data_IF_043044751485
#
_entry.id   IF_043044751485
#
_cell.length_a   1.000
_cell.length_b   1.000
_cell.length_c   1.000
_cell.angle_alpha   90.00
_cell.angle_beta   90.00
_cell.angle_gamma   90.00
#
_symmetry.space_group_name_H-M   'P 1'
#
loop_
_entity.id
_entity.type
_entity.pdbx_description
1 polymer ?
#
# COMPACT_ATOMS: atom_id res chain seq x y z
N UNK A 1 -66.85 -21.31 -51.21
CA UNK A 1 -65.85 -20.80 -50.70
C UNK A 1 -65.68 -19.69 -50.65
N UNK A 2 -65.99 -18.02 -49.74
CA UNK A 2 -65.88 -17.18 -49.96
C UNK A 2 -64.45 -16.53 -49.29
N UNK A 3 -63.32 -16.13 -49.86
CA UNK A 3 -62.52 -15.74 -49.78
C UNK A 3 -62.41 -14.09 -49.03
N UNK A 4 -62.54 -13.54 -47.82
CA UNK A 4 -62.34 -12.25 -47.60
C UNK A 4 -61.38 -11.27 -47.80
N UNK A 5 -60.97 -10.16 -48.44
CA UNK A 5 -59.96 -9.68 -48.35
C UNK A 5 -59.62 -8.93 -47.47
N UNK A 6 -58.35 -8.99 -47.22
CA UNK A 6 -57.18 -8.61 -46.15
C UNK A 6 -57.09 -6.85 -46.03
N UNK A 7 -58.00 -6.28 -45.33
CA UNK A 7 -58.15 -4.50 -45.11
C UNK A 7 -56.46 -4.25 -44.56
N UNK A 8 -55.55 -4.41 -45.25
CA UNK A 8 -54.04 -3.82 -44.10
C UNK A 8 -54.37 -2.89 -44.19
N UNK A 9 -54.94 -1.61 -43.11
CA UNK A 9 -55.14 -0.60 -42.54
C UNK A 9 -53.21 -0.25 -42.82
N UNK A 10 -52.67 0.76 -43.45
CA UNK A 10 -51.07 1.11 -43.29
C UNK A 10 -51.00 1.58 -42.45
N UNK A 11 -51.57 2.23 -41.56
CA UNK A 11 -51.19 3.30 -40.32
C UNK A 11 -51.13 2.80 -38.88
N UNK A 12 -50.88 1.31 -39.41
CA UNK A 12 -50.37 0.53 -37.85
C UNK A 12 -49.52 0.03 -38.00
N UNK A 13 -48.88 -0.12 -39.30
CA UNK A 13 -47.02 -0.33 -39.11
C UNK A 13 -46.19 0.88 -38.73
N UNK A 14 -46.72 2.15 -39.16
CA UNK A 14 -46.14 3.66 -38.52
C UNK A 14 -45.54 3.52 -36.91
N UNK A 15 -46.80 3.30 -36.59
CA UNK A 15 -46.87 3.58 -34.62
C UNK A 15 -45.53 2.21 -34.59
N UNK A 16 -46.12 1.36 -34.73
CA UNK A 16 -44.51 0.37 -34.42
C UNK A 16 -43.10 0.87 -34.45
N UNK A 17 -42.79 1.04 -35.69
CA UNK A 17 -41.68 1.68 -36.09
C UNK A 17 -41.34 2.66 -35.26
N UNK A 18 -42.40 3.75 -34.98
CA UNK A 18 -42.15 4.65 -33.89
C UNK A 18 -42.14 4.76 -32.63
N UNK A 19 -42.51 3.33 -31.94
CA UNK A 19 -42.01 3.00 -30.84
C UNK A 19 -41.10 1.99 -30.53
N UNK A 20 -40.77 1.46 -31.57
CA UNK A 20 -39.13 1.29 -31.88
C UNK A 20 -38.09 1.75 -31.36
N UNK A 21 -38.13 2.70 -31.89
CA UNK A 21 -37.02 3.97 -32.39
C UNK A 21 -36.94 4.43 -30.92
N UNK A 22 -38.28 5.19 -30.17
CA UNK A 22 -38.28 5.27 -28.83
C UNK A 22 -37.88 4.73 -27.70
N UNK A 23 -38.54 3.37 -28.18
CA UNK A 23 -37.68 2.61 -26.90
C UNK A 23 -36.12 2.42 -27.22
N UNK A 24 -35.55 2.40 -28.27
CA UNK A 24 -34.30 2.37 -28.86
C UNK A 24 -33.43 3.63 -28.19
N UNK A 25 -33.82 4.82 -28.30
CA UNK A 25 -33.34 5.73 -27.41
C UNK A 25 -33.49 5.81 -25.75
N UNK A 26 -34.90 5.00 -25.37
CA UNK A 26 -34.70 4.54 -24.04
C UNK A 26 -33.57 4.16 -23.58
N UNK A 27 -33.37 2.82 -24.35
CA UNK A 27 -32.33 1.55 -24.34
C UNK A 27 -31.16 2.18 -23.77
N UNK A 28 -30.75 2.76 -24.76
CA UNK A 28 -29.41 4.09 -24.92
C UNK A 28 -28.96 4.67 -23.64
N UNK A 29 -30.17 5.75 -23.20
CA UNK A 29 -29.92 6.15 -22.26
C UNK A 29 -29.62 5.37 -20.93
N UNK A 30 -30.52 4.51 -20.51
CA UNK A 30 -30.34 3.66 -19.95
C UNK A 30 -29.44 2.83 -19.46
N UNK A 31 -28.86 2.45 -20.46
CA UNK A 31 -27.50 1.69 -20.15
C UNK A 31 -26.32 2.62 -19.83
N UNK A 32 -26.29 4.28 -20.53
CA UNK A 32 -25.35 5.37 -20.22
C UNK A 32 -25.04 5.38 -18.76
N UNK A 33 -26.59 5.71 -18.23
CA UNK A 33 -26.39 5.44 -17.10
C UNK A 33 -25.92 4.49 -16.13
N UNK A 34 -26.39 3.15 -16.13
CA UNK A 34 -25.62 1.98 -15.92
C UNK A 34 -24.16 2.05 -15.91
N UNK A 35 -23.74 2.32 -16.78
CA UNK A 35 -22.26 2.40 -17.31
C UNK A 35 -21.81 3.95 -16.43
N UNK A 36 -22.37 4.60 -16.03
CA UNK A 36 -21.62 5.43 -15.39
C UNK A 36 -21.93 5.56 -13.66
N UNK A 37 -22.74 4.79 -13.15
CA UNK A 37 -23.19 3.97 -12.20
C UNK A 37 -22.09 3.54 -11.82
N UNK A 38 -21.99 2.50 -12.96
CA UNK A 38 -20.56 1.12 -11.93
C UNK A 38 -19.28 1.74 -11.93
N UNK A 39 -19.15 2.60 -13.04
CA UNK A 39 -17.81 3.74 -12.46
C UNK A 39 -17.56 4.33 -11.06
N UNK A 40 -18.73 4.88 -11.02
CA UNK A 40 -18.59 5.74 -9.67
C UNK A 40 -18.90 4.59 -8.50
N UNK A 41 -19.27 3.45 -8.52
CA UNK A 41 -19.45 2.96 -7.38
C UNK A 41 -18.04 2.14 -7.40
N UNK A 42 -17.19 1.79 -8.56
CA UNK A 42 -16.22 1.69 -8.49
C UNK A 42 -14.96 2.64 -7.83
N UNK A 43 -15.08 3.56 -8.20
CA UNK A 43 -14.34 4.74 -7.86
C UNK A 43 -14.55 5.33 -6.12
N UNK A 44 -15.93 5.15 -6.09
CA UNK A 44 -16.22 5.12 -3.76
C UNK A 44 -15.67 3.58 -3.31
N UNK A 45 -15.58 2.90 -3.87
CA UNK A 45 -14.63 1.22 -3.36
C UNK A 45 -13.26 1.79 -3.37
N UNK A 46 -12.82 2.00 -4.56
CA UNK A 46 -11.13 2.49 -4.31
C UNK A 46 -10.89 3.71 -3.23
N UNK A 47 -11.66 4.77 -3.52
CA UNK A 47 -11.57 5.76 -2.36
C UNK A 47 -11.69 5.37 -0.99
N UNK A 48 -12.59 4.62 -0.69
CA UNK A 48 -12.92 3.79 0.56
C UNK A 48 -12.02 3.04 1.15
N UNK A 49 -11.27 2.04 0.06
CA UNK A 49 -9.62 1.21 0.23
C UNK A 49 -9.07 1.79 0.25
N UNK A 50 -8.38 2.93 -0.46
CA UNK A 50 -7.53 4.13 -0.23
C UNK A 50 -7.60 4.70 1.51
N UNK A 51 -8.35 4.81 1.66
CA UNK A 51 -8.81 6.06 3.02
C UNK A 51 -8.53 4.74 4.20
N UNK A 52 -9.03 3.21 4.20
CA UNK A 52 -8.45 2.65 5.23
C UNK A 52 -6.69 1.96 5.08
N UNK A 53 -6.36 1.85 3.88
CA UNK A 53 -4.92 1.70 3.32
C UNK A 53 -4.00 3.02 4.46
N UNK A 54 -4.41 3.89 3.85
CA UNK A 54 -3.54 5.27 4.48
C UNK A 54 -4.28 5.49 6.18
N UNK A 55 -4.93 5.19 6.69
CA UNK A 55 -5.37 4.79 8.11
C UNK A 55 -4.14 3.84 8.75
N UNK A 56 -4.41 2.52 7.96
CA UNK A 56 -3.66 1.61 8.84
C UNK A 56 -1.73 2.00 8.47
N UNK A 57 -1.42 2.71 7.50
CA UNK A 57 0.03 3.22 7.31
C UNK A 57 0.18 4.11 8.51
N UNK A 58 -0.45 4.94 8.59
CA UNK A 58 -0.49 5.47 9.90
C UNK A 58 -0.43 5.22 11.02
N UNK A 59 -1.22 4.06 11.02
CA UNK A 59 -1.24 3.49 12.24
C UNK A 59 0.43 2.63 12.70
N UNK A 60 0.89 2.05 11.44
CA UNK A 60 1.98 1.60 11.49
C UNK A 60 3.15 2.46 11.94
N UNK A 61 3.02 3.58 11.50
CA UNK A 61 4.11 4.77 11.34
C UNK A 61 4.06 4.96 12.91
N UNK A 62 3.23 5.13 13.80
CA UNK A 62 2.94 5.96 15.00
C UNK A 62 3.85 4.50 15.60
N UNK A 63 3.41 2.84 15.40
CA UNK A 63 3.64 1.60 16.08
C UNK A 63 5.50 1.85 15.68
N UNK A 64 6.09 2.04 14.84
CA UNK A 64 7.61 2.28 14.12
C UNK A 64 7.95 3.77 15.56
N UNK A 65 7.38 4.02 15.19
CA UNK A 65 8.35 5.39 16.30
C UNK A 65 8.03 4.70 17.89
N UNK A 66 6.95 4.51 18.46
CA UNK A 66 6.73 3.84 19.21
C UNK A 66 7.43 2.72 19.86
N UNK A 67 8.16 1.70 18.74
CA UNK A 67 9.34 0.69 18.63
C UNK A 67 10.68 1.38 18.89
N UNK A 68 10.64 2.50 18.39
CA UNK A 68 11.93 3.30 18.38
C UNK A 68 12.39 3.47 19.98
N UNK A 69 11.26 3.91 20.28
CA UNK A 69 11.48 4.46 21.46
C UNK A 69 11.34 3.52 22.76
N UNK A 70 10.31 2.42 22.91
CA UNK A 70 10.33 1.37 23.89
C UNK A 70 11.80 0.49 24.07
N UNK A 71 12.16 0.18 22.41
CA UNK A 71 13.28 -1.50 22.37
C UNK A 71 14.06 -0.69 21.55
N UNK A 72 14.29 0.37 21.88
CA UNK A 72 15.60 1.23 21.00
C UNK A 72 16.88 0.14 21.68
N UNK A 73 17.18 -0.01 22.24
CA UNK A 73 18.58 -1.01 22.86
C UNK A 73 18.60 -2.48 22.13
N UNK A 74 17.18 -2.87 21.98
CA UNK A 74 17.19 -4.19 21.43
C UNK A 74 17.46 -3.99 19.73
N UNK A 75 17.12 -3.06 19.50
CA UNK A 75 17.28 -3.09 18.15
C UNK A 75 18.14 -2.40 17.28
N UNK A 76 18.91 -1.67 18.21
CA UNK A 76 20.45 -1.27 18.29
C UNK A 76 21.52 -1.99 18.27
N UNK A 77 21.26 -3.19 19.05
CA UNK A 77 21.86 -4.57 18.84
C UNK A 77 21.85 -5.56 17.91
N UNK A 78 20.55 -5.66 17.22
CA UNK A 78 20.57 -6.24 16.47
C UNK A 78 19.67 -7.53 16.72
N UNK A 79 19.32 -7.48 18.17
CA UNK A 79 18.80 -8.72 18.74
C UNK A 79 16.88 -8.62 18.50
N UNK A 80 16.53 -9.59 18.59
CA UNK A 80 14.98 -9.81 18.30
C UNK A 80 14.44 -9.14 19.20
N UNK A 81 13.30 -8.81 18.55
CA UNK A 81 12.36 -7.84 19.98
C UNK A 81 10.89 -8.00 19.64
N UNK A 82 10.03 -7.69 19.86
CA UNK A 82 8.40 -7.15 19.96
C UNK A 82 8.35 -6.06 19.50
N UNK A 83 7.24 -6.13 18.73
CA UNK A 83 6.73 -5.47 18.13
C UNK A 83 5.55 -4.87 18.55
N UNK A 84 5.06 -4.30 19.86
CA UNK A 84 3.70 -4.25 20.30
C UNK A 84 3.16 -3.13 19.98
N UNK A 85 2.44 -2.89 18.80
CA UNK A 85 1.17 -2.24 18.55
C UNK A 85 0.18 -1.87 18.84
N UNK A 86 0.06 -1.14 19.98
CA UNK A 86 -1.20 -1.39 20.84
C UNK A 86 -2.04 -2.07 20.96
N UNK A 87 -1.13 -3.32 22.09
CA UNK A 87 -2.12 -4.39 22.09
C UNK A 87 -1.92 -5.92 20.96
N UNK A 88 -1.88 -5.25 20.03
CA UNK A 88 -1.02 -6.08 18.79
C UNK A 88 0.31 -6.48 18.99
N UNK A 89 0.41 -7.64 18.87
CA UNK A 89 2.01 -8.14 19.42
C UNK A 89 2.80 -8.77 18.06
N UNK A 90 3.98 -8.35 17.57
CA UNK A 90 4.77 -9.38 16.82
C UNK A 90 5.80 -9.43 17.41
N UNK A 91 6.28 -10.92 17.13
CA UNK A 91 8.06 -11.41 17.30
C UNK A 91 8.75 -10.78 15.88
N UNK A 92 9.37 -9.72 16.35
CA UNK A 92 10.23 -9.75 14.94
C UNK A 92 11.50 -10.25 14.78
N UNK A 93 12.40 -10.89 14.09
CA UNK A 93 13.45 -10.64 14.09
C UNK A 93 14.69 -10.04 13.38
N UNK A 94 16.12 -9.11 13.47
CA UNK A 94 16.51 -9.12 12.56
C UNK A 94 16.75 -10.08 11.61
N UNK A 95 16.03 -9.28 10.04
CA UNK A 95 15.95 -9.70 8.63
C UNK A 95 17.62 -9.56 8.15
N UNK A 96 18.22 -9.22 8.70
CA UNK A 96 19.52 -8.71 7.73
C UNK A 96 19.17 -7.34 7.16
N UNK A 97 20.15 -6.68 7.16
CA UNK A 97 20.32 -5.59 5.54
C UNK A 97 20.74 -6.05 4.29
N UNK A 98 19.39 -6.80 3.30
CA UNK A 98 19.91 -6.88 2.02
C UNK A 98 20.48 -5.31 1.40
N UNK A 99 20.03 -4.11 2.45
CA UNK A 99 20.50 -2.74 2.24
C UNK A 99 21.92 -2.25 1.60
N UNK A 100 22.71 -2.34 0.65
CA UNK A 100 23.89 -1.95 0.10
C UNK A 100 24.33 -0.79 1.47
N UNK A 101 25.70 -1.34 2.31
CA UNK A 101 26.72 -0.79 2.76
C UNK A 101 27.71 -0.18 2.20
N UNK A 102 27.51 0.78 1.80
CA UNK A 102 28.36 2.60 0.84
C UNK A 102 30.03 2.09 1.47
N UNK A 103 30.33 2.00 2.78
CA UNK A 103 31.74 1.71 3.27
C UNK A 103 31.93 3.09 3.40
N UNK A 104 31.55 3.82 4.21
CA UNK A 104 32.00 4.98 4.73
C UNK A 104 32.74 5.32 6.65
N UNK A 105 32.77 3.99 7.18
CA UNK A 105 33.37 4.45 8.49
C UNK A 105 32.97 2.74 8.77
N UNK A 106 34.24 1.87 8.81
CA UNK A 106 33.75 0.87 8.98
C UNK A 106 34.12 0.12 10.29
N UNK A 107 33.08 0.77 11.43
CA UNK A 107 33.06 1.13 12.61
C UNK A 107 31.47 1.16 12.52
N UNK A 108 30.01 -0.14 12.04
CA UNK A 108 29.19 0.47 12.10
C UNK A 108 28.18 -0.85 12.09
N UNK A 109 26.68 -1.22 12.28
CA UNK A 109 26.50 -1.66 12.32
C UNK A 109 24.79 -1.65 11.66
N UNK A 110 24.19 -2.54 10.75
CA UNK A 110 22.92 -1.70 9.84
C UNK A 110 21.90 -3.26 10.10
N UNK A 111 20.53 -2.83 10.98
CA UNK A 111 19.66 -3.58 11.22
C UNK A 111 18.75 -3.59 10.83
N UNK A 112 17.70 -4.43 9.87
CA UNK A 112 16.62 -4.20 9.34
C UNK A 112 15.49 -5.37 9.86
N UNK A 113 14.22 -4.38 10.44
CA UNK A 113 13.39 -5.00 10.75
C UNK A 113 12.29 -5.18 10.13
N UNK A 114 11.22 -6.04 9.73
CA UNK A 114 10.07 -6.20 8.43
C UNK A 114 8.86 -6.82 9.33
N UNK A 115 8.30 -6.18 10.14
CA UNK A 115 6.73 -6.60 11.17
C UNK A 115 6.05 -6.07 9.85
N UNK A 116 4.73 -7.10 9.88
CA UNK A 116 3.95 -7.23 9.24
C UNK A 116 2.98 -7.16 10.41
N UNK A 117 1.68 -6.26 10.68
CA UNK A 117 0.91 -6.01 12.25
C UNK A 117 -0.56 -6.12 11.02
N UNK A 118 -1.30 -6.81 11.34
CA UNK A 118 -2.92 -6.71 11.00
C UNK A 118 -4.05 -6.17 12.42
N UNK A 119 -4.73 -4.95 11.98
CA UNK A 119 -5.13 -4.86 12.58
C UNK A 119 -6.57 -4.97 13.09
N UNK A 120 -7.42 -5.37 13.99
CA UNK A 120 -8.56 -5.44 14.09
C UNK A 120 -9.32 -6.50 13.56
N UNK A 121 -8.80 -7.51 13.95
CA UNK A 121 -9.54 -9.02 13.64
C UNK A 121 -9.25 -9.06 11.99
N UNK A 122 -8.18 -8.46 11.32
CA UNK A 122 -7.84 -8.87 9.95
C UNK A 122 -8.47 -8.15 9.13
N UNK A 123 -9.10 -7.12 9.04
CA UNK A 123 -9.83 -6.37 7.32
C UNK A 123 -8.28 -5.32 7.02
N UNK A 124 -7.14 -5.01 7.43
CA UNK A 124 -6.20 -3.87 7.12
C UNK A 124 -4.91 -4.03 7.55
N UNK A 125 -4.16 -4.00 7.14
CA UNK A 125 -2.77 -4.44 7.47
C UNK A 125 -1.75 -3.22 7.18
N UNK A 126 -0.65 -3.51 8.27
CA UNK A 126 0.47 -2.34 7.92
C UNK A 126 1.58 -4.02 7.73
N UNK A 127 2.71 -3.46 6.64
CA UNK A 127 3.70 -3.56 6.29
C UNK A 127 4.95 -2.36 6.85
N UNK A 128 5.74 -2.87 7.92
CA UNK A 128 6.26 -1.77 8.74
C UNK A 128 8.20 -2.51 8.23
N UNK A 129 8.92 -1.44 7.73
CA UNK A 129 10.32 -1.92 6.77
C UNK A 129 10.90 -0.59 7.76
N UNK A 130 11.88 -1.21 8.97
CA UNK A 130 12.17 0.09 9.75
C UNK A 130 14.16 -0.86 9.89
N UNK A 131 14.60 0.40 9.46
CA UNK A 131 16.45 0.30 9.05
C UNK A 131 16.97 0.71 10.49
N UNK A 132 17.72 0.14 11.01
CA UNK A 132 18.20 0.91 12.34
C UNK A 132 19.78 0.83 11.73
N UNK A 133 20.31 2.24 11.93
CA UNK A 133 21.85 2.29 11.96
C UNK A 133 23.05 2.61 13.19
N UNK A 134 23.29 1.95 13.27
CA UNK A 134 24.22 2.43 14.70
C UNK A 134 25.95 2.42 13.80
N UNK A 135 26.29 3.54 14.40
CA UNK A 135 27.86 4.07 14.23
C UNK A 135 28.35 4.23 15.77
N UNK A 136 29.80 3.64 15.62
CA UNK A 136 30.48 3.40 16.97
C UNK A 136 31.14 5.10 16.81
N UNK A 137 31.16 5.60 18.16
CA UNK A 137 31.69 7.37 18.09
C UNK A 137 33.19 7.11 17.57
N UNK A 138 33.65 5.96 17.46
CA UNK A 138 35.22 6.04 16.82
C UNK A 138 35.46 5.73 15.25
N UNK A 139 34.09 6.13 14.98
CA UNK A 139 34.38 5.89 13.82
C UNK A 139 34.75 7.19 12.81
N UNK A 140 35.90 6.79 11.89
CA UNK A 140 36.39 8.06 11.03
C UNK A 140 35.68 8.62 10.14
N UNK A 141 34.43 8.31 9.89
CA UNK A 141 33.81 8.90 8.86
C UNK A 141 32.06 8.29 9.04
N UNK A 142 31.11 8.44 8.22
CA UNK A 142 29.61 8.48 8.27
C UNK A 142 29.70 6.99 7.78
N UNK A 143 28.94 6.43 8.29
CA UNK A 143 28.14 4.79 7.83
C UNK A 143 27.31 5.63 6.80
N UNK A 144 27.38 5.07 5.53
CA UNK A 144 26.09 5.30 4.82
C UNK A 144 25.53 4.07 4.11
N UNK A 145 24.22 3.75 3.98
CA UNK A 145 23.29 2.57 3.63
C UNK A 145 22.88 3.36 1.78
N UNK A 146 22.81 2.39 1.34
CA UNK A 146 21.89 3.20 -0.21
C UNK A 146 23.28 2.84 -1.34
N UNK A 147 23.23 3.13 -2.45
CA UNK A 147 24.20 3.47 -3.67
C UNK A 147 22.91 3.52 -5.11
N UNK A 148 23.64 3.17 -5.93
CA UNK A 148 23.38 3.26 -7.87
C UNK A 148 22.48 2.07 -7.73
N UNK A 149 21.62 2.47 -8.33
CA UNK A 149 20.52 1.06 -9.48
C UNK A 149 20.16 -0.05 -8.46
N UNK A 150 20.42 -0.67 -8.54
CA UNK A 150 19.11 -2.11 -7.45
C UNK A 150 19.77 -1.41 -5.99
N UNK A 151 20.42 -0.85 -5.77
CA UNK A 151 21.01 -0.50 -3.99
C UNK A 151 20.39 0.44 -3.83
N UNK A 152 19.90 1.31 -4.40
CA UNK A 152 19.00 2.57 -4.31
C UNK A 152 18.23 2.60 -3.36
N UNK A 153 18.38 3.87 -2.50
CA UNK A 153 17.25 3.79 -1.52
C UNK A 153 15.62 4.35 -1.88
N UNK A 154 16.15 5.03 -3.06
CA UNK A 154 14.53 5.45 -3.81
C UNK A 154 13.82 3.98 -4.69
N UNK A 155 14.98 3.25 -4.72
CA UNK A 155 14.13 1.91 -5.70
C UNK A 155 13.94 0.83 -3.98
N UNK A 156 14.63 0.87 -3.08
CA UNK A 156 14.19 -0.06 -2.03
C UNK A 156 12.68 0.58 -1.21
N UNK A 157 12.82 1.81 -1.28
CA UNK A 157 11.73 2.49 -0.51
C UNK A 157 11.43 3.92 -1.89
N UNK A 158 10.13 3.45 -1.96
CA UNK A 158 9.38 4.46 -3.16
C UNK A 158 9.40 5.51 -2.29
N UNK A 159 9.30 6.67 -3.45
CA UNK A 159 9.00 8.29 -2.64
C UNK A 159 10.08 8.38 -1.38
N UNK A 160 11.52 7.84 -1.49
CA UNK A 160 12.40 8.29 -0.79
C UNK A 160 13.57 9.16 -1.46
N UNK A 161 13.92 10.00 -0.85
CA UNK A 161 14.30 11.63 -1.68
C UNK A 161 16.41 10.96 -2.64
N UNK A 162 16.82 10.38 -2.02
CA UNK A 162 17.87 10.30 -2.31
C UNK A 162 18.49 8.92 -2.55
N UNK A 163 19.31 8.58 -3.21
CA UNK A 163 20.14 7.29 -3.53
C UNK A 163 20.33 7.10 -2.27
N UNK A 164 20.88 7.31 -1.38
CA UNK A 164 21.89 7.17 -0.12
C UNK A 164 21.30 7.75 1.17
N UNK A 165 21.87 7.19 2.17
CA UNK A 165 21.52 7.58 3.90
C UNK A 165 22.56 7.42 4.66
N UNK A 166 23.32 8.97 4.78
CA UNK A 166 24.35 8.80 5.97
C UNK A 166 23.64 9.41 7.12
N UNK A 167 24.76 8.57 8.08
CA UNK A 167 24.79 8.63 9.68
C UNK A 167 26.21 8.87 10.57
N UNK A 168 26.21 10.02 11.02
CA UNK A 168 27.54 10.57 11.49
C UNK A 168 27.96 9.76 12.49
N UNK A 169 29.12 9.67 12.68
CA UNK A 169 29.89 9.08 14.09
C UNK A 169 29.43 9.16 15.47
N UNK A 170 29.14 8.08 15.37
CA UNK A 170 28.35 8.08 17.21
C UNK A 170 26.85 8.39 17.63
N UNK A 171 26.16 8.64 16.05
CA UNK A 171 24.91 8.55 15.99
C UNK A 171 24.19 7.16 15.85
N UNK A 172 22.93 7.32 16.22
CA UNK A 172 21.90 6.17 16.00
C UNK A 172 20.70 6.39 15.13
N UNK A 173 20.53 6.68 13.27
CA UNK A 173 19.78 6.91 12.64
C UNK A 173 18.93 5.70 12.69
N UNK A 174 17.57 6.07 12.12
CA UNK A 174 16.79 4.80 11.68
C UNK A 174 15.76 5.41 10.93
N UNK A 175 15.68 4.70 9.60
CA UNK A 175 14.94 5.11 8.57
C UNK A 175 13.61 3.88 8.70
N UNK A 176 12.19 4.94 8.55
CA UNK A 176 10.93 3.65 8.97
C UNK A 176 10.23 3.81 6.94
N UNK A 177 9.89 2.85 6.41
CA UNK A 177 9.00 2.46 5.16
C UNK A 177 7.51 2.02 5.81
N UNK A 178 6.48 2.92 6.04
CA UNK A 178 5.38 2.01 6.23
C UNK A 178 4.27 1.93 5.05
N UNK A 179 3.86 0.97 4.63
CA UNK A 179 2.83 0.79 3.65
C UNK A 179 1.52 0.25 4.44
N UNK A 180 0.44 0.71 4.10
CA UNK A 180 -0.53 -0.16 4.87
C UNK A 180 -1.52 -0.32 3.43
N UNK A 181 -2.56 -1.60 3.94
CA UNK A 181 -3.27 -2.25 2.98
C UNK A 181 -4.55 -2.00 3.49
N UNK A 182 -5.76 -2.60 2.28
CA UNK A 182 -7.20 -2.64 3.53
C UNK A 182 -7.40 -4.14 3.11
N UNK A 183 -6.59 -4.99 3.03
CA UNK A 183 -7.04 -6.44 3.50
C UNK A 183 -5.91 -6.73 4.81
N UNK A 184 -5.72 -8.08 5.00
CA UNK A 184 -4.80 -8.74 5.41
C UNK A 184 -3.47 -8.48 4.90
N UNK A 185 -2.33 -8.89 5.60
CA UNK A 185 -0.88 -9.08 5.48
C UNK A 185 -0.99 -10.27 4.72
N UNK A 186 -1.69 -11.08 5.16
CA UNK A 186 -1.76 -12.67 3.83
C UNK A 186 -2.54 -12.60 3.14
N UNK A 187 -3.48 -11.38 2.67
CA UNK A 187 -4.07 -11.63 1.37
C UNK A 187 -3.82 -10.04 0.58
N UNK A 188 -2.20 -9.56 0.79
CA UNK A 188 -1.77 -8.08 0.39
C UNK A 188 -1.84 -8.52 -1.09
N UNK A 189 -1.42 -9.34 -1.71
CA UNK A 189 -1.71 -9.49 -3.12
C UNK A 189 -2.84 -9.88 -4.04
N UNK A 190 -4.09 -9.85 -3.52
CA UNK A 190 -5.32 -10.07 -3.86
C UNK A 190 -6.06 -9.28 -3.07
N UNK A 191 -5.59 -7.89 -3.35
CA UNK A 191 -7.13 -7.11 -2.79
C UNK A 191 -8.31 -7.18 -3.37
N UNK A 192 -9.63 -7.62 -3.16
CA UNK A 192 -10.77 -8.31 -3.65
C UNK A 192 -10.93 -6.96 -5.18
#
# INVERSE_FOLDING_TARGET
>A
MSMTPINLNRQRGFALLMSLLIIGVVISVTMAIVELSLKQLELSVSSRDSEIAFAAANAGMECAKLIRRSASTTIESGANTTFDCFETISSVGNTGSTIHIQSGGSNGSVYRYQPEIDWSSSDRCSQIDMVTMVVNSDASGPLVIGGTDNNSLKKIFSGYPNDTKSCDPGGRCTLVSVRGYSAKCADKSNPG
#
